data_IF_571302451709
#
_entry.id   IF_571302451709
#
_cell.length_a   1.000
_cell.length_b   1.000
_cell.length_c   1.000
_cell.angle_alpha   90.00
_cell.angle_beta   90.00
_cell.angle_gamma   90.00
#
_symmetry.space_group_name_H-M   'P 1'
#
loop_
_entity.id
_entity.type
_entity.pdbx_description
1 polymer ?
#
# COMPACT_ATOMS: atom_id res chain seq x y z
N UNK A 1 -11.09 -1.46 -41.80
CA UNK A 1 -11.68 -1.42 -42.92
C UNK A 1 -11.37 -2.49 -44.22
N UNK A 2 -9.99 -2.62 -44.69
CA UNK A 2 -9.77 -3.60 -45.53
C UNK A 2 -10.36 -4.84 -45.56
N UNK A 3 -10.88 -5.51 -44.69
CA UNK A 3 -11.86 -7.10 -44.12
C UNK A 3 -12.96 -7.00 -45.25
N UNK A 4 -13.73 -5.76 -45.08
CA UNK A 4 -14.62 -5.82 -45.98
C UNK A 4 -14.48 -5.48 -47.49
N UNK A 5 -13.91 -4.60 -47.80
CA UNK A 5 -13.17 -4.62 -49.04
C UNK A 5 -12.75 -5.80 -50.06
N UNK A 6 -12.42 -6.63 -49.36
CA UNK A 6 -12.31 -8.07 -49.90
C UNK A 6 -13.39 -8.83 -49.71
N UNK A 7 -14.68 -8.88 -48.93
CA UNK A 7 -15.68 -9.44 -49.13
C UNK A 7 -16.67 -8.93 -50.09
N UNK A 8 -17.10 -7.61 -50.46
CA UNK A 8 -17.60 -6.82 -51.50
C UNK A 8 -16.84 -7.26 -52.93
N UNK A 9 -15.25 -7.50 -52.98
CA UNK A 9 -14.41 -7.83 -54.02
C UNK A 9 -15.22 -8.80 -54.38
N UNK A 10 -15.19 -10.14 -53.38
CA UNK A 10 -15.44 -11.30 -53.45
C UNK A 10 -16.91 -11.59 -54.47
N UNK A 11 -17.74 -10.70 -53.69
CA UNK A 11 -19.13 -10.73 -54.44
C UNK A 11 -19.70 -10.31 -55.75
N UNK A 12 -18.24 -9.40 -55.43
CA UNK A 12 -18.44 -8.33 -57.55
C UNK A 12 -18.13 -9.72 -58.11
N UNK A 13 -16.88 -10.40 -57.94
CA UNK A 13 -16.51 -11.31 -58.77
C UNK A 13 -17.72 -12.76 -58.65
N UNK A 14 -18.54 -13.18 -57.82
CA UNK A 14 -19.08 -14.03 -57.93
C UNK A 14 -20.45 -13.33 -59.09
N UNK A 15 -20.81 -12.24 -58.74
CA UNK A 15 -21.97 -11.68 -59.91
C UNK A 15 -21.05 -12.02 -60.89
N UNK A 16 -19.85 -11.48 -61.20
CA UNK A 16 -19.40 -11.30 -62.63
C UNK A 16 -19.89 -12.80 -63.17
N UNK A 17 -18.92 -13.66 -62.50
CA UNK A 17 -18.86 -14.99 -63.12
C UNK A 17 -20.05 -15.67 -63.23
N UNK A 18 -21.06 -15.45 -62.17
CA UNK A 18 -22.74 -15.43 -62.48
C UNK A 18 -22.91 -15.18 -63.51
N UNK A 19 -22.55 -13.66 -64.17
CA UNK A 19 -23.03 -13.27 -65.46
C UNK A 19 -22.63 -13.95 -66.68
N UNK A 20 -21.35 -14.27 -66.68
CA UNK A 20 -21.15 -14.80 -67.47
C UNK A 20 -21.32 -16.42 -67.79
N UNK A 21 -21.67 -17.38 -67.02
CA UNK A 21 -22.33 -18.45 -66.75
C UNK A 21 -23.43 -18.63 -67.22
N UNK A 22 -24.13 -17.37 -67.39
CA UNK A 22 -25.61 -16.89 -67.27
C UNK A 22 -25.48 -16.94 -68.99
N UNK A 23 -24.62 -15.95 -69.76
CA UNK A 23 -24.07 -15.48 -70.84
C UNK A 23 -23.95 -16.59 -72.19
N UNK A 24 -23.13 -17.83 -71.08
CA UNK A 24 -22.91 -19.01 -71.89
C UNK A 24 -23.58 -20.01 -72.34
N UNK A 25 -24.46 -20.04 -71.14
CA UNK A 25 -26.10 -21.11 -71.41
C UNK A 25 -26.99 -20.45 -72.06
N UNK A 26 -27.33 -18.90 -71.76
CA UNK A 26 -28.00 -18.44 -73.34
C UNK A 26 -27.93 -18.45 -74.35
N UNK A 27 -26.39 -18.32 -74.85
CA UNK A 27 -25.59 -18.83 -76.01
C UNK A 27 -25.62 -19.71 -76.39
N UNK A 28 -25.36 -20.73 -75.79
CA UNK A 28 -25.82 -22.71 -76.27
C UNK A 28 -27.36 -22.93 -76.39
N UNK A 29 -27.99 -22.44 -75.70
CA UNK A 29 -29.62 -22.51 -75.85
C UNK A 29 -30.34 -22.01 -77.10
N UNK A 30 -29.25 -20.65 -77.31
CA UNK A 30 -30.21 -19.82 -78.60
C UNK A 30 -29.39 -20.62 -79.74
N UNK A 31 -28.14 -21.29 -80.10
CA UNK A 31 -27.51 -22.24 -80.61
C UNK A 31 -28.34 -23.59 -80.91
N UNK A 32 -28.54 -23.66 -79.94
CA UNK A 32 -29.24 -25.33 -80.17
C UNK A 32 -30.74 -25.75 -80.64
N UNK A 33 -31.42 -24.80 -80.50
CA UNK A 33 -32.63 -24.06 -81.21
C UNK A 33 -33.06 -24.91 -82.51
N UNK A 34 -32.43 -24.28 -83.60
CA UNK A 34 -32.35 -24.23 -85.01
C UNK A 34 -32.06 -25.84 -85.22
N UNK A 35 -31.21 -26.70 -84.60
CA UNK A 35 -30.59 -28.11 -84.69
C UNK A 35 -31.69 -28.48 -84.35
N UNK A 36 -32.22 -29.02 -83.33
CA UNK A 36 -33.61 -29.67 -82.61
C UNK A 36 -34.72 -29.25 -83.07
N UNK A 37 -34.94 -28.04 -84.02
CA UNK A 37 -36.19 -27.84 -84.26
C UNK A 37 -36.10 -28.56 -85.85
N UNK A 38 -35.08 -28.15 -86.75
CA UNK A 38 -34.43 -28.82 -87.95
C UNK A 38 -35.19 -30.65 -87.66
N UNK A 39 -34.53 -31.24 -86.53
CA UNK A 39 -34.95 -32.48 -86.61
C UNK A 39 -36.28 -33.46 -86.28
N UNK A 40 -36.87 -32.18 -85.04
CA UNK A 40 -38.64 -32.31 -85.06
C UNK A 40 -39.36 -32.88 -86.06
N UNK A 41 -38.80 -31.32 -86.74
CA UNK A 41 -39.84 -31.29 -88.21
C UNK A 41 -39.59 -32.55 -89.57
N UNK A 42 -38.19 -32.85 -89.45
CA UNK A 42 -38.49 -34.44 -90.27
C UNK A 42 -38.85 -35.48 -89.50
N UNK A 43 -38.83 -35.69 -88.00
CA UNK A 43 -40.04 -36.81 -87.71
C UNK A 43 -41.14 -36.43 -87.76
N UNK A 44 -41.62 -35.33 -88.49
CA UNK A 44 -43.24 -34.96 -88.50
C UNK A 44 -44.28 -34.33 -87.06
N UNK A 45 -42.89 -33.68 -86.29
CA UNK A 45 -43.50 -33.05 -85.23
C UNK A 45 -44.33 -32.01 -85.83
N UNK A 46 -45.37 -31.30 -85.17
CA UNK A 46 -45.50 -29.93 -85.48
C UNK A 46 -44.75 -28.09 -85.41
N UNK A 47 -44.67 -27.43 -86.30
CA UNK A 47 -43.61 -26.45 -86.22
C UNK A 47 -43.70 -25.50 -84.91
N UNK A 48 -45.11 -25.50 -84.66
CA UNK A 48 -45.56 -24.90 -83.26
C UNK A 48 -45.14 -25.56 -82.07
N UNK A 49 -45.10 -27.10 -82.33
CA UNK A 49 -44.36 -27.89 -81.18
C UNK A 49 -42.79 -27.85 -80.92
N UNK A 50 -42.33 -28.06 -82.41
CA UNK A 50 -40.71 -28.47 -82.61
C UNK A 50 -40.11 -27.26 -81.71
N UNK A 51 -40.19 -25.84 -81.94
CA UNK A 51 -39.13 -25.20 -80.79
C UNK A 51 -39.16 -24.79 -79.49
N UNK A 52 -40.89 -25.33 -78.89
CA UNK A 52 -40.66 -25.60 -77.25
C UNK A 52 -39.85 -26.29 -76.75
N UNK A 53 -40.22 -27.59 -77.81
CA UNK A 53 -39.27 -28.69 -76.93
C UNK A 53 -37.61 -28.28 -76.40
N UNK A 54 -37.30 -27.78 -77.45
CA UNK A 54 -35.67 -27.70 -77.31
C UNK A 54 -35.23 -26.31 -75.81
N UNK A 55 -36.75 -25.34 -75.77
CA UNK A 55 -36.58 -24.33 -74.79
C UNK A 55 -36.72 -25.10 -73.59
N UNK A 56 -37.73 -25.94 -73.24
CA UNK A 56 -38.19 -26.89 -72.22
C UNK A 56 -37.30 -27.60 -71.35
N UNK A 57 -36.37 -28.55 -72.70
CA UNK A 57 -34.89 -29.41 -71.82
C UNK A 57 -34.18 -28.41 -71.16
N UNK A 58 -33.82 -27.18 -72.56
CA UNK A 58 -32.77 -26.67 -72.20
C UNK A 58 -33.34 -25.57 -70.21
N UNK A 59 -34.72 -24.85 -70.57
CA UNK A 59 -35.13 -24.21 -69.09
C UNK A 59 -35.31 -25.21 -67.92
N UNK A 60 -35.31 -26.65 -68.15
CA UNK A 60 -34.64 -27.65 -67.16
C UNK A 60 -33.63 -27.95 -66.53
N UNK A 61 -32.45 -27.19 -67.42
CA UNK A 61 -31.02 -27.37 -66.94
C UNK A 61 -30.62 -25.97 -66.52
N UNK A 62 -31.27 -24.97 -67.01
CA UNK A 62 -31.41 -23.67 -66.23
C UNK A 62 -32.19 -23.56 -65.10
N UNK A 63 -32.76 -24.56 -64.64
CA UNK A 63 -33.73 -24.35 -63.33
C UNK A 63 -32.60 -25.13 -62.53
N UNK A 64 -31.91 -26.46 -62.69
CA UNK A 64 -31.09 -26.67 -61.89
C UNK A 64 -29.69 -25.92 -61.38
N UNK A 65 -29.51 -24.82 -62.56
CA UNK A 65 -28.58 -24.21 -62.34
C UNK A 65 -28.82 -23.46 -61.19
N UNK A 66 -30.12 -22.98 -61.49
CA UNK A 66 -30.52 -21.12 -60.43
C UNK A 66 -30.96 -22.59 -58.82
N UNK A 67 -31.33 -23.32 -58.97
CA UNK A 67 -31.87 -24.28 -57.80
C UNK A 67 -30.43 -24.18 -56.94
N UNK A 68 -29.76 -25.07 -57.08
CA UNK A 68 -28.62 -25.39 -56.45
C UNK A 68 -28.06 -24.52 -55.43
N UNK A 69 -27.61 -23.06 -55.76
CA UNK A 69 -27.12 -22.16 -55.60
C UNK A 69 -28.36 -21.36 -54.11
N UNK A 70 -29.58 -21.56 -54.35
CA UNK A 70 -30.77 -21.43 -53.23
C UNK A 70 -30.73 -21.96 -52.46
N UNK A 71 -31.16 -23.40 -52.88
CA UNK A 71 -31.46 -24.59 -51.78
C UNK A 71 -29.65 -24.89 -50.98
N UNK A 72 -28.64 -24.42 -51.19
CA UNK A 72 -27.60 -24.45 -50.54
C UNK A 72 -27.03 -23.44 -49.39
N UNK A 73 -27.96 -21.93 -50.04
CA UNK A 73 -28.21 -20.86 -48.59
C UNK A 73 -29.11 -21.41 -47.95
N UNK A 74 -29.92 -22.23 -48.05
CA UNK A 74 -30.98 -22.90 -46.91
C UNK A 74 -30.65 -23.71 -46.09
N UNK A 75 -29.25 -24.71 -46.53
CA UNK A 75 -28.57 -25.65 -45.88
C UNK A 75 -29.60 -27.26 -46.29
N UNK A 76 -30.33 -27.16 -47.21
CA UNK A 76 -31.18 -28.28 -47.99
C UNK A 76 -29.73 -29.17 -48.89
N UNK A 77 -29.92 -30.14 -48.67
CA UNK A 77 -29.00 -30.86 -49.16
C UNK A 77 -29.95 -31.68 -50.64
N UNK A 78 -29.64 -30.97 -51.79
CA UNK A 78 -30.79 -30.83 -52.63
C UNK A 78 -30.53 -31.93 -53.82
N UNK A 79 -30.40 -33.38 -53.31
CA UNK A 79 -29.94 -34.67 -54.20
C UNK A 79 -30.92 -34.62 -55.34
N UNK A 80 -31.76 -34.39 -55.42
CA UNK A 80 -32.66 -34.30 -56.90
C UNK A 80 -32.56 -33.32 -57.89
N UNK A 81 -31.53 -32.36 -57.07
CA UNK A 81 -31.62 -31.32 -58.15
C UNK A 81 -30.44 -31.90 -59.24
N UNK A 82 -29.54 -32.61 -58.46
CA UNK A 82 -28.49 -32.88 -59.24
C UNK A 82 -28.92 -33.84 -60.01
N UNK A 83 -30.05 -34.92 -59.70
CA UNK A 83 -30.69 -36.01 -60.79
C UNK A 83 -31.38 -35.76 -61.99
N UNK A 84 -31.94 -34.23 -61.63
CA UNK A 84 -32.36 -33.59 -62.77
C UNK A 84 -31.78 -32.91 -63.81
N UNK A 85 -30.53 -32.44 -63.44
CA UNK A 85 -29.65 -32.28 -64.27
C UNK A 85 -29.03 -33.01 -65.07
N UNK A 86 -28.27 -34.33 -64.48
CA UNK A 86 -28.45 -34.80 -65.21
C UNK A 86 -29.05 -35.46 -66.37
N UNK A 87 -30.33 -35.50 -65.99
CA UNK A 87 -31.70 -36.12 -66.98
C UNK A 87 -31.92 -34.70 -68.08
N UNK A 88 -31.86 -34.04 -67.49
CA UNK A 88 -32.11 -32.67 -68.71
C UNK A 88 -30.39 -32.81 -69.70
N UNK A 89 -29.45 -32.96 -69.05
CA UNK A 89 -28.19 -32.76 -69.54
C UNK A 89 -27.58 -33.63 -70.44
N UNK A 90 -28.56 -34.76 -70.69
CA UNK A 90 -28.40 -36.56 -71.18
C UNK A 90 -29.46 -36.18 -72.33
N UNK A 91 -30.86 -35.97 -71.59
CA UNK A 91 -31.88 -35.03 -72.98
C UNK A 91 -31.76 -34.55 -73.57
N UNK A 92 -31.25 -33.28 -73.45
CA UNK A 92 -30.18 -32.24 -74.38
C UNK A 92 -29.39 -32.60 -75.65
N UNK A 93 -28.36 -33.75 -74.83
CA UNK A 93 -27.42 -34.55 -75.64
C UNK A 93 -27.53 -35.37 -76.58
N UNK A 94 -29.17 -36.24 -76.03
CA UNK A 94 -29.49 -37.52 -77.38
C UNK A 94 -29.94 -36.25 -78.00
N UNK A 95 -31.01 -35.39 -78.12
CA UNK A 95 -31.95 -34.53 -79.02
C UNK A 95 -31.04 -33.58 -79.74
N UNK A 96 -29.46 -33.57 -79.37
CA UNK A 96 -28.92 -32.60 -80.55
C UNK A 96 -28.20 -33.72 -81.27
N UNK A 97 -27.85 -35.17 -80.77
CA UNK A 97 -27.43 -36.33 -81.63
C UNK A 97 -27.64 -37.49 -82.53
N UNK A 98 -29.47 -36.86 -82.32
CA UNK A 98 -30.23 -37.46 -82.69
C UNK A 98 -30.50 -37.97 -83.76
N UNK A 99 -30.02 -37.17 -84.20
CA UNK A 99 -30.21 -36.54 -86.01
C UNK A 99 -29.33 -37.31 -86.62
N UNK A 100 -28.12 -37.27 -86.16
CA UNK A 100 -27.08 -37.74 -86.99
C UNK A 100 -27.03 -39.27 -86.87
N UNK A 101 -27.40 -39.90 -85.46
CA UNK A 101 -27.32 -41.03 -85.06
C UNK A 101 -28.37 -41.95 -85.99
N UNK A 102 -29.36 -41.58 -86.30
CA UNK A 102 -31.00 -42.08 -87.10
C UNK A 102 -30.52 -41.81 -88.51
N UNK A 103 -29.56 -41.37 -88.99
CA UNK A 103 -29.75 -40.48 -90.57
C UNK A 103 -29.62 -41.75 -91.37
N UNK A 104 -30.58 -41.44 -92.33
CA UNK A 104 -30.58 -42.81 -93.39
C UNK A 104 -29.58 -42.94 -94.09
N UNK A 105 -29.07 -44.58 -94.14
CA UNK A 105 -27.67 -44.57 -94.25
C UNK A 105 -27.01 -44.96 -93.57
N UNK A 106 -27.19 -45.14 -92.23
CA UNK A 106 -26.37 -45.17 -91.26
C UNK A 106 -25.92 -44.11 -90.06
N UNK A 107 -25.16 -44.52 -88.97
CA UNK A 107 -24.97 -43.30 -88.19
C UNK A 107 -23.75 -42.36 -88.82
N UNK A 108 -24.07 -41.48 -88.60
CA UNK A 108 -22.74 -40.31 -89.33
C UNK A 108 -22.24 -39.81 -87.65
N UNK A 109 -20.90 -40.59 -87.80
CA UNK A 109 -20.31 -40.62 -86.72
C UNK A 109 -19.76 -39.66 -85.80
N UNK A 110 -19.59 -38.57 -87.32
CA UNK A 110 -18.55 -37.18 -87.54
C UNK A 110 -19.66 -36.24 -86.99
N UNK A 111 -20.67 -36.06 -87.73
CA UNK A 111 -22.24 -35.96 -87.01
C UNK A 111 -22.45 -35.55 -85.47
N UNK A 112 -22.06 -36.85 -85.23
CA UNK A 112 -22.62 -37.41 -83.11
C UNK A 112 -21.00 -36.52 -82.74
N UNK A 113 -19.95 -36.71 -83.26
CA UNK A 113 -19.10 -36.44 -82.15
C UNK A 113 -19.44 -34.28 -82.34
N UNK A 114 -19.32 -34.12 -83.44
CA UNK A 114 -19.76 -32.57 -83.45
C UNK A 114 -21.03 -32.06 -82.60
N UNK A 115 -21.56 -33.02 -82.54
CA UNK A 115 -22.69 -32.14 -81.81
C UNK A 115 -23.23 -32.29 -80.67
N UNK A 116 -21.96 -33.44 -79.96
CA UNK A 116 -21.62 -33.51 -78.69
C UNK A 116 -21.49 -32.83 -77.97
N UNK A 117 -20.01 -32.02 -78.57
CA UNK A 117 -18.99 -31.04 -78.04
C UNK A 117 -20.31 -30.11 -77.42
N UNK A 118 -20.82 -29.45 -77.88
CA UNK A 118 -21.73 -28.33 -77.49
C UNK A 118 -22.67 -28.20 -75.93
N UNK A 119 -23.04 -29.83 -76.50
CA UNK A 119 -23.61 -30.00 -74.86
C UNK A 119 -22.98 -30.66 -74.09
N UNK A 120 -21.98 -31.00 -74.32
CA UNK A 120 -20.63 -31.69 -73.63
C UNK A 120 -19.93 -30.43 -72.31
N UNK A 121 -19.60 -29.29 -73.01
CA UNK A 121 -19.15 -28.28 -72.56
C UNK A 121 -19.56 -27.56 -71.63
N UNK A 122 -21.36 -27.49 -71.94
CA UNK A 122 -22.15 -26.94 -71.26
C UNK A 122 -22.97 -27.55 -70.35
N UNK A 123 -22.63 -28.69 -69.87
CA UNK A 123 -22.87 -29.80 -68.87
C UNK A 123 -21.47 -29.41 -67.87
N UNK A 124 -20.27 -29.58 -68.33
CA UNK A 124 -19.38 -29.09 -67.47
C UNK A 124 -19.16 -27.46 -67.32
N UNK A 125 -19.40 -27.10 -67.67
CA UNK A 125 -19.52 -25.79 -67.10
C UNK A 125 -20.69 -25.35 -66.04
N UNK A 126 -21.72 -25.56 -66.40
CA UNK A 126 -22.71 -26.28 -65.14
C UNK A 126 -22.63 -26.53 -64.17
N UNK A 127 -21.84 -27.68 -64.27
CA UNK A 127 -21.29 -28.43 -63.16
C UNK A 127 -19.93 -27.74 -62.62
N UNK A 128 -18.99 -27.51 -62.85
CA UNK A 128 -17.81 -25.75 -62.31
C UNK A 128 -18.65 -24.75 -62.08
N UNK A 129 -19.84 -24.28 -62.15
CA UNK A 129 -20.21 -22.79 -62.38
C UNK A 129 -20.95 -23.52 -60.34
N UNK A 130 -21.50 -24.66 -60.88
CA UNK A 130 -22.42 -25.02 -59.38
C UNK A 130 -21.50 -25.09 -58.45
N UNK A 131 -20.16 -25.81 -58.39
CA UNK A 131 -19.04 -26.13 -57.59
C UNK A 131 -18.36 -25.23 -57.02
N UNK A 132 -18.00 -24.15 -58.38
CA UNK A 132 -17.55 -22.70 -57.44
C UNK A 132 -18.13 -21.63 -57.06
N UNK A 133 -19.78 -21.81 -57.27
CA UNK A 133 -21.03 -21.06 -56.38
C UNK A 133 -20.79 -21.78 -54.85
N UNK A 134 -20.52 -22.74 -54.79
CA UNK A 134 -20.55 -23.39 -53.55
C UNK A 134 -19.33 -23.10 -52.62
N UNK A 135 -18.33 -23.09 -53.22
CA UNK A 135 -17.24 -23.20 -52.94
C UNK A 135 -16.58 -21.48 -51.92
N UNK A 136 -17.69 -20.26 -52.64
CA UNK A 136 -17.55 -18.91 -53.01
C UNK A 136 -18.52 -18.91 -51.68
N UNK A 137 -19.69 -19.64 -51.71
CA UNK A 137 -20.74 -19.58 -50.37
C UNK A 137 -20.07 -19.82 -49.17
N UNK A 138 -19.07 -20.56 -48.99
CA UNK A 138 -18.81 -21.29 -48.06
C UNK A 138 -17.50 -20.86 -47.32
N UNK A 139 -16.69 -19.80 -48.06
CA UNK A 139 -15.43 -18.62 -48.17
C UNK A 139 -16.58 -17.77 -47.37
N UNK A 140 -17.63 -17.23 -47.74
CA UNK A 140 -18.06 -16.11 -47.32
C UNK A 140 -19.09 -16.45 -46.18
N UNK A 141 -19.67 -17.46 -45.96
CA UNK A 141 -19.96 -18.06 -44.56
C UNK A 141 -18.99 -18.14 -43.55
N UNK A 142 -17.88 -18.82 -43.82
CA UNK A 142 -16.78 -18.62 -42.84
C UNK A 142 -15.99 -17.28 -42.34
N UNK A 143 -16.08 -16.61 -43.58
CA UNK A 143 -15.65 -14.95 -43.44
C UNK A 143 -16.82 -14.48 -42.58
N UNK A 144 -17.80 -14.46 -42.48
CA UNK A 144 -19.02 -13.92 -42.23
C UNK A 144 -19.15 -14.09 -40.37
N UNK A 145 -18.68 -15.57 -40.25
CA UNK A 145 -18.88 -15.90 -38.72
C UNK A 145 -17.42 -16.03 -38.30
N UNK A 146 -16.48 -15.85 -38.71
CA UNK A 146 -15.20 -15.06 -38.42
C UNK A 146 -15.37 -13.64 -37.96
N UNK A 147 -16.51 -13.27 -38.59
CA UNK A 147 -16.16 -11.34 -38.30
C UNK A 147 -16.93 -11.40 -37.37
N UNK A 148 -18.43 -12.05 -37.21
CA UNK A 148 -19.37 -12.25 -35.76
C UNK A 148 -18.59 -12.77 -34.77
N UNK A 149 -17.75 -13.75 -34.69
CA UNK A 149 -17.16 -14.25 -33.27
C UNK A 149 -16.06 -12.62 -33.05
N UNK A 150 -15.23 -12.37 -33.85
CA UNK A 150 -14.51 -10.86 -33.80
C UNK A 150 -14.88 -9.75 -33.18
N UNK A 151 -16.19 -9.40 -33.50
CA UNK A 151 -17.00 -8.39 -33.18
C UNK A 151 -17.87 -8.75 -31.73
N UNK A 152 -18.10 -10.40 -31.70
CA UNK A 152 -18.78 -10.70 -30.37
C UNK A 152 -17.33 -10.87 -29.39
N UNK A 153 -16.16 -10.77 -29.50
CA UNK A 153 -14.70 -10.79 -28.91
C UNK A 153 -14.50 -9.37 -28.47
N UNK A 154 -14.62 -8.09 -29.29
CA UNK A 154 -14.50 -7.15 -29.07
C UNK A 154 -15.37 -6.42 -28.05
N UNK A 155 -16.61 -6.40 -28.22
CA UNK A 155 -18.13 -6.44 -27.63
C UNK A 155 -17.67 -7.00 -26.33
N UNK A 156 -17.02 -8.36 -25.67
CA UNK A 156 -16.90 -8.78 -24.22
C UNK A 156 -15.53 -8.03 -23.72
N UNK A 157 -14.87 -7.81 -24.62
CA UNK A 157 -13.74 -6.84 -24.02
C UNK A 157 -13.95 -5.79 -23.59
N UNK A 158 -14.32 -5.05 -24.14
CA UNK A 158 -15.19 -3.62 -24.00
C UNK A 158 -15.55 -3.39 -22.78
N UNK A 159 -16.57 -4.33 -22.68
CA UNK A 159 -18.04 -4.87 -21.62
C UNK A 159 -16.86 -5.03 -20.29
N UNK A 160 -15.61 -6.02 -20.60
CA UNK A 160 -14.87 -6.48 -19.21
C UNK A 160 -13.78 -5.14 -19.04
N UNK A 161 -13.29 -4.34 -20.03
CA UNK A 161 -12.84 -2.58 -19.52
C UNK A 161 -13.84 -1.83 -19.08
N UNK A 162 -14.76 -2.18 -19.34
CA UNK A 162 -16.22 -0.84 -18.54
C UNK A 162 -16.56 -1.45 -17.04
N UNK A 163 -16.51 -2.70 -16.77
CA UNK A 163 -16.34 -3.51 -14.98
C UNK A 163 -15.27 -3.23 -14.60
N UNK A 164 -13.86 -3.01 -15.34
CA UNK A 164 -12.85 -2.54 -14.49
C UNK A 164 -12.40 -1.58 -13.88
N UNK A 165 -12.71 -0.87 -15.33
CA UNK A 165 -12.96 0.58 -14.67
C UNK A 165 -14.25 1.33 -14.20
N UNK A 166 -15.15 0.49 -13.90
CA UNK A 166 -16.27 0.65 -12.61
C UNK A 166 -15.86 0.62 -10.88
N UNK A 167 -14.97 -0.72 -11.27
CA UNK A 167 -14.80 -1.30 -10.21
C UNK A 167 -13.72 -0.59 -9.52
N UNK A 168 -12.43 -0.21 -10.29
CA UNK A 168 -11.44 0.95 -10.05
C UNK A 168 -12.00 2.00 -9.33
N UNK A 169 -13.14 2.91 -10.25
CA UNK A 169 -13.19 4.15 -9.66
C UNK A 169 -14.07 3.47 -8.34
N UNK A 170 -14.68 2.51 -7.91
CA UNK A 170 -15.15 2.42 -6.51
C UNK A 170 -14.60 1.93 -5.38
N UNK A 171 -13.11 1.18 -5.96
CA UNK A 171 -11.88 0.98 -4.52
C UNK A 171 -11.64 2.49 -4.78
N UNK A 172 -11.39 3.36 -5.27
CA UNK A 172 -10.95 4.55 -5.52
C UNK A 172 -11.79 5.41 -4.55
N UNK A 173 -13.00 5.29 -4.75
CA UNK A 173 -14.14 6.15 -3.59
C UNK A 173 -13.78 5.48 -2.33
N UNK A 174 -13.77 3.94 -2.08
CA UNK A 174 -13.11 3.54 -0.73
C UNK A 174 -12.22 4.01 -0.41
N UNK A 175 -11.26 4.22 -1.07
CA UNK A 175 -10.32 4.96 0.07
C UNK A 175 -9.55 6.12 -0.08
N UNK A 176 -10.28 6.53 -0.85
CA UNK A 176 -10.56 8.50 -0.57
C UNK A 176 -11.32 8.78 0.94
N UNK A 177 -12.66 7.74 1.09
CA UNK A 177 -13.11 7.44 2.12
C UNK A 177 -12.64 7.11 3.57
N UNK A 178 -11.79 5.94 3.37
CA UNK A 178 -10.72 5.52 4.28
C UNK A 178 -9.53 6.53 4.57
N UNK A 179 -9.39 6.89 4.05
CA UNK A 179 -8.46 8.05 4.06
C UNK A 179 -8.98 9.33 4.64
N UNK A 180 -10.31 9.90 4.43
CA UNK A 180 -11.00 11.11 5.09
C UNK A 180 -11.25 10.72 6.38
N UNK A 181 -12.00 9.52 6.86
CA UNK A 181 -12.17 9.11 8.23
C UNK A 181 -11.03 8.64 8.95
N UNK A 182 -9.35 8.56 8.37
CA UNK A 182 -8.09 8.29 9.27
C UNK A 182 -7.75 9.84 9.39
N UNK A 183 -7.79 10.93 8.34
CA UNK A 183 -7.30 11.91 8.78
C UNK A 183 -8.53 12.50 9.79
N UNK A 184 -9.45 12.64 9.79
CA UNK A 184 -10.60 13.08 10.70
C UNK A 184 -10.35 12.35 12.37
N UNK A 185 -9.95 11.07 12.30
CA UNK A 185 -9.65 10.56 13.98
C UNK A 185 -8.20 10.87 14.09
N UNK A 186 -7.67 11.25 13.25
CA UNK A 186 -6.05 12.17 13.60
C UNK A 186 -6.28 13.24 14.19
N UNK A 187 -6.72 13.93 13.68
CA UNK A 187 -7.08 15.56 13.88
C UNK A 187 -8.20 15.37 15.15
N UNK A 188 -8.97 14.73 15.53
CA UNK A 188 -9.27 14.65 16.98
C UNK A 188 -8.76 13.89 17.99
N UNK A 189 -7.85 13.22 17.51
CA UNK A 189 -7.01 12.72 18.69
C UNK A 189 -5.77 13.89 18.81
N UNK A 190 -5.16 14.40 18.09
CA UNK A 190 -4.60 15.68 18.43
C UNK A 190 -4.99 16.70 18.87
N UNK A 191 -6.54 17.16 18.99
CA UNK A 191 -7.23 18.14 19.75
C UNK A 191 -6.82 17.53 20.74
N UNK A 192 -7.64 16.06 21.14
CA UNK A 192 -7.58 15.64 22.31
C UNK A 192 -6.07 16.04 23.20
N UNK A 193 -5.63 15.88 22.57
CA UNK A 193 -3.75 15.94 23.55
C UNK A 193 -3.60 17.28 23.72
N UNK A 194 -3.91 17.81 22.62
CA UNK A 194 -4.10 19.63 22.92
C UNK A 194 -4.29 19.49 24.02
N UNK A 195 -5.55 19.49 24.27
CA UNK A 195 -6.79 19.50 25.42
C UNK A 195 -6.43 19.33 26.80
N UNK A 196 -5.47 18.04 26.55
CA UNK A 196 -5.00 17.78 27.85
C UNK A 196 -3.75 18.09 28.23
N UNK A 197 -2.92 18.51 27.09
CA UNK A 197 -1.51 19.39 27.30
C UNK A 197 -2.25 20.91 27.86
N UNK A 198 -2.84 21.90 27.42
CA UNK A 198 -3.45 22.64 28.49
C UNK A 198 -3.85 22.80 29.36
N UNK A 199 -4.59 21.57 30.22
CA UNK A 199 -5.22 21.39 31.24
C UNK A 199 -4.17 20.76 32.05
N UNK A 200 -3.30 20.15 31.40
CA UNK A 200 -1.77 19.58 32.49
C UNK A 200 -1.05 20.49 32.56
N UNK A 201 -0.97 21.87 31.68
CA UNK A 201 0.42 22.94 32.02
C UNK A 201 -0.69 23.78 33.08
N UNK A 202 -1.86 24.20 32.85
CA UNK A 202 -2.83 24.58 33.99
C UNK A 202 -2.48 24.22 35.40
N UNK A 203 -2.88 22.66 35.36
CA UNK A 203 -2.32 22.06 36.28
C UNK A 203 -0.87 22.33 37.16
N UNK A 204 -0.09 22.21 36.24
CA UNK A 204 1.31 22.35 36.63
C UNK A 204 1.13 24.21 37.08
N UNK A 205 0.99 25.10 36.29
CA UNK A 205 1.35 26.28 36.42
C UNK A 205 0.05 26.70 37.91
N UNK A 206 -0.82 25.98 38.41
CA UNK A 206 -1.32 26.23 39.71
C UNK A 206 -0.38 25.60 40.98
N UNK A 207 0.04 24.32 40.73
CA UNK A 207 0.67 23.30 41.76
C UNK A 207 1.70 24.83 42.10
N UNK A 208 2.69 25.20 41.16
CA UNK A 208 3.82 25.81 41.25
C UNK A 208 3.72 27.51 41.78
N UNK A 209 2.47 28.29 41.67
CA UNK A 209 1.70 29.36 42.06
C UNK A 209 1.28 28.66 43.58
N UNK A 210 0.79 27.58 44.12
CA UNK A 210 1.05 27.36 45.59
C UNK A 210 2.07 26.89 46.61
N UNK A 211 2.92 26.35 45.74
CA UNK A 211 4.12 26.10 46.21
C UNK A 211 4.65 27.64 46.54
N UNK A 212 5.14 28.28 45.37
CA UNK A 212 5.50 29.59 45.55
C UNK A 212 5.32 30.42 46.61
N UNK A 213 3.48 30.61 46.87
CA UNK A 213 2.63 31.32 47.65
C UNK A 213 3.37 30.60 49.03
N UNK A 214 3.42 28.99 49.43
CA UNK A 214 3.90 28.80 50.71
C UNK A 214 5.10 28.91 50.51
N UNK A 215 6.71 29.08 49.97
CA UNK A 215 7.67 29.27 50.22
C UNK A 215 7.32 30.74 50.80
N UNK A 216 6.44 31.28 49.94
CA UNK A 216 6.75 33.08 50.58
C UNK A 216 5.85 33.60 51.82
N UNK A 217 5.08 32.22 52.55
CA UNK A 217 4.71 32.14 53.80
C UNK A 217 5.96 32.62 54.87
N UNK A 218 6.28 31.04 54.21
CA UNK A 218 7.63 30.17 54.93
C UNK A 218 8.56 31.57 54.91
N UNK A 219 9.00 32.61 53.95
CA UNK A 219 10.02 33.19 54.40
C UNK A 219 9.38 34.49 55.10
N UNK A 220 8.41 34.61 54.86
CA UNK A 220 7.99 36.04 55.70
C UNK A 220 7.91 35.41 57.63
N UNK A 221 7.13 34.24 57.59
CA UNK A 221 6.92 33.33 58.78
C UNK A 221 8.75 33.40 59.46
N UNK A 222 9.72 33.22 58.76
CA UNK A 222 11.14 33.09 59.32
C UNK A 222 11.76 34.63 59.33
N UNK A 223 11.38 35.12 58.41
CA UNK A 223 11.99 37.05 58.38
C UNK A 223 11.45 37.30 59.84
N UNK A 224 10.02 37.12 60.31
CA UNK A 224 8.90 37.71 61.54
C UNK A 224 10.11 37.05 62.88
N UNK A 225 10.45 35.55 62.85
CA UNK A 225 10.52 34.91 63.47
C UNK A 225 12.40 35.57 64.17
N UNK A 226 12.70 35.38 62.95
CA UNK A 226 14.25 36.33 62.76
C UNK A 226 14.60 37.66 63.52
N UNK A 227 13.23 38.74 63.25
CA UNK A 227 12.80 39.62 63.73
C UNK A 227 12.68 39.82 65.17
N UNK A 228 11.76 38.92 65.85
CA UNK A 228 11.74 38.33 67.13
C UNK A 228 12.97 37.80 67.80
N UNK A 229 13.98 37.50 66.69
CA UNK A 229 14.88 37.21 67.72
C UNK A 229 16.37 37.60 67.83
N UNK A 230 15.87 39.15 66.72
CA UNK A 230 16.94 40.07 66.82
C UNK A 230 16.42 40.98 68.28
N UNK A 231 15.04 41.29 68.51
CA UNK A 231 15.16 41.93 69.20
C UNK A 231 14.91 41.53 70.51
N UNK A 232 14.77 40.34 71.01
CA UNK A 232 15.25 40.03 72.30
C UNK A 232 16.78 40.00 72.59
N UNK A 233 17.53 39.86 71.55
CA UNK A 233 18.67 39.65 72.01
C UNK A 233 19.35 41.24 71.76
N UNK A 234 18.89 42.21 71.39
CA UNK A 234 18.90 43.73 71.85
C UNK A 234 18.42 44.21 73.14
N UNK A 235 17.55 43.45 73.29
CA UNK A 235 16.75 43.52 74.99
C UNK A 235 17.64 42.88 75.74
N UNK A 236 18.31 42.02 75.82
CA UNK A 236 19.12 41.20 76.10
C UNK A 236 20.53 41.88 76.06
N UNK A 237 20.96 42.60 75.50
CA UNK A 237 21.78 43.45 75.42
C UNK A 237 22.21 44.30 76.06
N UNK A 238 21.03 45.07 75.92
CA UNK A 238 20.27 46.61 76.91
C UNK A 238 20.41 46.08 78.55
N UNK A 239 19.79 44.79 78.62
CA UNK A 239 19.63 44.09 80.00
C UNK A 239 21.00 43.88 80.16
N UNK A 240 22.14 43.28 79.83
CA UNK A 240 23.49 42.96 80.28
C UNK A 240 23.97 44.37 80.25
N UNK A 241 23.85 45.53 79.75
CA UNK A 241 24.70 46.62 79.61
C UNK A 241 24.07 47.38 80.83
N UNK A 242 22.74 47.42 81.17
CA UNK A 242 22.27 48.41 82.53
C UNK A 242 22.82 47.08 83.46
N UNK A 243 22.94 45.87 83.63
CA UNK A 243 23.33 45.30 84.51
C UNK A 243 24.71 45.74 85.26
N UNK A 244 25.76 45.43 83.85
CA UNK A 244 27.03 46.17 84.09
C UNK A 244 26.96 47.82 84.56
N UNK A 245 26.56 48.55 84.14
CA UNK A 245 26.05 49.84 84.52
C UNK A 245 26.06 50.15 86.14
N UNK A 246 24.66 49.28 86.25
CA UNK A 246 24.78 49.09 87.96
C UNK A 246 25.97 48.44 88.95
N UNK A 247 26.15 47.16 88.22
CA UNK A 247 27.49 46.84 88.80
C UNK A 247 28.95 47.92 88.53
N UNK A 248 28.98 48.42 87.89
CA UNK A 248 29.99 49.71 88.10
C UNK A 248 29.71 50.87 88.64
N UNK A 249 28.83 51.38 89.13
CA UNK A 249 28.18 52.37 90.20
C UNK A 249 27.84 52.06 91.29
N UNK A 250 27.73 49.93 91.77
CA UNK A 250 27.53 50.09 93.17
C UNK A 250 29.25 49.27 93.34
N UNK A 251 29.99 49.33 92.15
CA UNK A 251 31.45 48.57 92.78
C UNK A 251 32.19 50.48 92.79
N UNK A 252 32.08 50.96 92.08
CA UNK A 252 32.18 52.66 92.43
C UNK A 252 31.23 53.36 93.53
N UNK A 253 30.06 52.89 94.04
CA UNK A 253 30.02 53.09 95.20
C UNK A 253 30.52 52.47 96.30
N UNK A 254 30.83 51.21 96.16
CA UNK A 254 31.73 50.45 96.94
C UNK A 254 33.19 51.24 97.54
N UNK A 255 33.38 51.13 96.55
CA UNK A 255 34.94 51.88 96.63
C UNK A 255 35.00 53.21 96.87
N UNK A 256 34.19 53.88 96.68
CA UNK A 256 33.56 55.42 97.27
C UNK A 256 33.92 55.42 99.03
N UNK A 257 32.38 54.01 99.05
CA UNK A 257 32.26 53.88 100.88
C UNK A 257 33.48 52.99 101.41
N UNK A 258 34.54 52.42 100.67
CA UNK A 258 35.71 52.03 101.12
C UNK A 258 36.59 53.00 101.14
N UNK A 259 36.78 53.99 100.43
CA UNK A 259 37.69 55.07 100.46
C UNK A 259 37.55 55.92 102.02
N UNK A 260 35.71 56.32 101.90
CA UNK A 260 35.65 56.70 103.32
C UNK A 260 35.45 56.76 104.23
N UNK A 261 35.55 54.69 104.36
CA UNK A 261 35.56 53.97 105.24
C UNK A 261 37.11 53.67 105.79
N UNK A 262 37.99 54.10 104.66
CA UNK A 262 39.93 53.81 104.57
C UNK A 262 39.90 55.07 105.10
N UNK A 263 39.42 56.50 104.73
CA UNK A 263 39.75 57.21 105.04
C UNK A 263 39.45 57.61 106.55
N UNK A 264 38.02 57.44 107.43
CA UNK A 264 37.56 57.41 108.58
C UNK A 264 38.84 56.18 108.97
N UNK A 265 39.08 55.11 108.88
CA UNK A 265 40.23 54.10 109.60
C UNK A 265 41.42 54.84 109.30
N UNK A 266 42.04 55.24 108.44
CA UNK A 266 42.89 56.15 108.03
C UNK A 266 43.06 57.31 108.99
N UNK A 267 41.76 57.72 109.45
CA UNK A 267 42.34 59.10 110.37
C UNK A 267 42.08 58.15 112.11
N UNK A 268 41.36 57.05 111.98
CA UNK A 268 41.64 56.23 113.03
C UNK A 268 42.96 55.98 113.55
N UNK A 269 43.48 55.26 112.11
CA UNK A 269 44.73 54.57 112.12
C UNK A 269 45.65 55.40 112.30
N UNK A 270 45.73 57.58 112.01
CA UNK A 270 46.34 58.29 112.42
C UNK A 270 46.28 58.48 113.98
N UNK A 271 45.20 58.20 114.57
CA UNK A 271 44.89 58.39 115.74
C UNK A 271 45.43 57.30 116.43
N UNK A 272 45.03 55.95 116.45
CA UNK A 272 45.80 54.98 116.95
C UNK A 272 47.41 54.34 116.22
N UNK A 273 48.04 54.74 115.81
CA UNK A 273 49.18 55.06 114.94
C UNK A 273 50.45 56.38 115.90
N UNK A 274 50.11 57.61 116.22
CA UNK A 274 50.20 57.70 117.26
C UNK A 274 50.61 57.37 118.44
N UNK A 275 49.90 55.84 118.81
CA UNK A 275 50.23 54.82 119.96
C UNK A 275 50.57 53.63 120.00
N UNK A 276 51.16 52.77 118.82
CA UNK A 276 51.34 51.57 119.23
C UNK A 276 52.57 51.09 117.66
N UNK A 277 53.63 51.12 118.29
CA UNK A 277 54.95 50.95 118.04
C UNK A 277 55.11 49.35 117.64
N UNK A 278 55.93 48.89 116.79
CA UNK A 278 56.39 47.54 116.44
C UNK A 278 55.71 46.16 115.76
N UNK A 279 56.58 45.57 115.31
CA UNK A 279 56.78 43.87 114.57
C UNK A 279 55.63 43.26 114.02
N UNK A 280 56.10 43.18 112.65
CA UNK A 280 56.42 41.82 111.76
C UNK A 280 55.95 40.47 112.16
N UNK A 281 55.28 39.37 110.91
CA UNK A 281 55.79 37.66 111.49
C UNK A 281 54.71 37.46 110.11
N UNK A 282 55.15 36.29 109.54
CA UNK A 282 55.20 35.84 108.50
C UNK A 282 53.53 34.84 108.25
N UNK A 283 53.48 34.11 107.97
CA UNK A 283 52.84 32.72 107.54
C UNK A 283 51.39 31.86 107.53
N UNK A 284 51.63 31.11 106.46
CA UNK A 284 51.11 29.85 105.65
C UNK A 284 49.56 30.23 105.77
N UNK A 285 49.10 29.86 104.70
CA UNK A 285 48.39 28.16 104.37
C UNK A 285 47.59 27.80 103.56
N UNK A 286 48.26 27.24 102.38
CA UNK A 286 47.54 25.89 101.21
C UNK A 286 45.94 25.75 101.58
N UNK A 287 45.83 25.82 100.00
CA UNK A 287 45.41 24.76 99.74
C UNK A 287 43.47 24.46 99.30
N UNK A 288 43.77 24.07 97.72
CA UNK A 288 43.44 22.70 97.50
C UNK A 288 41.73 22.90 97.42
N UNK A 289 40.82 22.76 96.09
CA UNK A 289 40.18 21.75 95.61
C UNK A 289 38.80 21.51 95.52
N UNK A 290 38.57 21.20 93.99
CA UNK A 290 37.72 20.08 93.78
C UNK A 290 36.58 20.84 92.85
N UNK A 291 36.17 20.43 91.15
CA UNK A 291 35.53 19.47 90.88
C UNK A 291 34.15 20.02 90.96
N UNK A 292 33.42 19.65 89.54
CA UNK A 292 33.35 18.48 89.13
C UNK A 292 31.88 18.99 87.65
N UNK A 293 32.12 18.07 86.73
CA UNK A 293 31.07 17.78 85.61
C UNK A 293 30.41 18.96 84.72
N UNK A 294 30.44 18.48 83.35
CA UNK A 294 30.46 17.42 82.54
C UNK A 294 29.25 17.02 81.08
N UNK A 295 30.29 16.50 80.09
CA UNK A 295 29.38 16.23 78.53
C UNK A 295 29.75 16.74 77.81
N UNK A 296 30.62 15.55 77.39
CA UNK A 296 29.83 15.08 75.91
C UNK A 296 29.61 15.91 74.64
N UNK A 297 30.51 15.66 73.28
CA UNK A 297 30.97 14.54 72.79
C UNK A 297 31.89 13.88 71.91
N UNK A 298 32.09 12.95 71.32
CA UNK A 298 33.21 12.46 70.63
C UNK A 298 33.16 13.40 69.11
N UNK A 299 34.38 13.50 69.15
CA UNK A 299 35.18 13.52 67.12
C UNK A 299 34.85 12.20 66.54
N UNK A 300 34.27 11.93 65.40
CA UNK A 300 34.36 11.05 64.47
C UNK A 300 34.94 11.48 63.35
N UNK A 301 36.30 11.29 62.89
CA UNK A 301 36.81 11.48 61.47
C UNK A 301 35.69 10.99 60.53
N UNK A 302 35.25 11.56 59.59
CA UNK A 302 34.84 10.80 58.51
C UNK A 302 35.73 10.10 57.42
N UNK A 303 35.26 9.18 56.98
CA UNK A 303 35.94 8.22 55.76
C UNK A 303 34.89 8.71 54.50
N UNK A 304 35.85 8.63 53.06
CA UNK A 304 34.85 9.33 52.24
C UNK A 304 33.54 8.67 51.87
N UNK A 305 32.67 8.99 51.58
CA UNK A 305 31.54 8.49 50.75
C UNK A 305 31.43 8.05 49.67
N UNK A 306 31.37 6.93 49.26
CA UNK A 306 31.77 6.79 48.14
C UNK A 306 30.00 7.09 47.43
N UNK A 307 30.14 7.83 46.40
CA UNK A 307 29.11 8.15 45.76
C UNK A 307 28.66 6.86 44.64
N UNK A 308 27.66 6.45 45.02
CA UNK A 308 26.95 4.87 44.64
C UNK A 308 26.17 5.84 43.32
N UNK A 309 27.07 5.51 42.24
CA UNK A 309 26.17 5.12 40.62
C UNK A 309 24.77 5.03 40.82
N UNK A 310 23.49 5.60 40.50
CA UNK A 310 22.36 5.44 39.72
C UNK A 310 22.55 3.71 38.95
N UNK A 311 20.99 3.41 38.91
CA UNK A 311 21.08 2.41 38.37
C UNK A 311 21.22 2.43 36.59
N UNK A 312 20.84 3.64 36.24
CA UNK A 312 20.92 4.31 35.05
C UNK A 312 22.69 4.71 34.07
N UNK A 313 23.55 5.42 35.29
CA UNK A 313 24.53 5.45 35.34
C UNK A 313 25.40 4.05 35.19
N UNK A 314 24.78 3.21 36.21
CA UNK A 314 25.75 2.21 36.07
C UNK A 314 25.66 1.41 34.31
N UNK A 315 24.67 1.26 34.03
CA UNK A 315 23.78 0.47 32.63
C UNK A 315 24.69 1.37 31.73
N UNK A 316 24.62 2.88 31.50
CA UNK A 316 25.18 3.68 30.70
C UNK A 316 26.85 3.49 31.07
N UNK A 317 27.31 3.16 31.69
CA UNK A 317 28.41 2.65 32.18
C UNK A 317 29.33 1.31 31.69
N UNK A 318 28.12 0.57 31.73
CA UNK A 318 28.64 -0.81 31.42
C UNK A 318 28.15 -1.03 29.21
N UNK A 319 27.78 -0.06 28.83
CA UNK A 319 27.26 -0.09 27.57
C UNK A 319 28.14 0.82 27.30
N UNK A 320 29.33 2.02 27.57
CA UNK A 320 29.95 2.55 26.89
C UNK A 320 31.62 1.74 26.73
N UNK A 321 32.17 0.81 28.01
CA UNK A 321 33.08 -0.20 27.74
C UNK A 321 32.86 -1.26 27.04
N UNK A 322 31.41 -1.55 26.70
CA UNK A 322 31.55 -2.77 25.81
C UNK A 322 30.04 -2.50 24.64
N UNK A 323 30.42 -1.83 23.27
CA UNK A 323 29.31 -1.27 22.84
C UNK A 323 29.06 -2.31 21.57
N UNK A 324 29.10 -3.60 21.67
CA UNK A 324 28.76 -4.39 20.79
C UNK A 324 27.47 -5.11 21.32
N UNK A 325 26.55 -5.21 20.19
CA UNK A 325 25.25 -5.48 20.54
C UNK A 325 25.11 -7.13 21.03
N UNK A 326 25.88 -7.66 20.73
CA UNK A 326 26.41 -9.25 20.50
C UNK A 326 26.93 -9.55 21.77
N UNK A 327 28.02 -8.44 23.05
CA UNK A 327 28.56 -8.95 24.04
C UNK A 327 27.68 -9.41 24.99
N UNK A 328 28.55 -10.64 25.74
CA UNK A 328 27.11 -11.89 26.66
C UNK A 328 27.81 -11.25 27.98
N UNK A 329 27.11 -10.47 28.37
CA UNK A 329 27.31 -9.53 29.58
C UNK A 329 27.11 -11.36 31.04
N UNK A 330 28.36 -11.01 32.02
CA UNK A 330 28.09 -11.84 32.86
C UNK A 330 27.97 -11.04 34.05
N UNK A 331 27.38 -11.20 35.23
CA UNK A 331 27.50 -10.20 36.68
C UNK A 331 29.21 -10.01 37.44
N UNK A 332 29.75 -10.81 36.59
CA UNK A 332 31.23 -10.66 37.32
C UNK A 332 32.01 -9.54 36.59
N UNK A 333 31.45 -9.57 35.37
CA UNK A 333 31.92 -7.60 34.43
C UNK A 333 31.13 -6.83 35.09
N UNK A 334 29.72 -6.98 35.45
CA UNK A 334 28.83 -5.78 35.77
C UNK A 334 29.71 -5.57 37.19
N UNK A 335 30.18 -6.19 38.00
CA UNK A 335 30.40 -5.88 39.54
C UNK A 335 31.95 -5.63 39.42
N UNK A 336 32.94 -6.01 37.97
CA UNK A 336 34.18 -5.54 38.07
C UNK A 336 34.14 -4.15 37.14
N UNK A 337 32.90 -3.58 35.95
CA UNK A 337 32.86 -2.00 35.54
C UNK A 337 32.20 -1.54 36.92
N UNK A 338 31.03 -1.56 37.16
CA UNK A 338 30.49 -0.51 38.08
C UNK A 338 30.92 -0.85 39.57
N UNK A 339 31.50 -1.54 40.22
CA UNK A 339 32.05 -1.83 41.45
C UNK A 339 30.83 -2.08 42.10
N UNK A 340 30.02 -2.41 42.04
CA UNK A 340 28.54 -2.73 42.97
C UNK A 340 28.51 -4.54 43.36
N UNK A 341 27.90 -4.26 44.76
CA UNK A 341 27.62 -5.69 45.27
C UNK A 341 27.06 -6.61 44.30
N UNK A 342 27.44 -8.19 44.84
CA UNK A 342 27.02 -9.06 44.25
C UNK A 342 25.61 -9.55 44.49
N UNK A 343 24.75 -8.24 45.17
CA UNK A 343 23.20 -8.28 45.19
C UNK A 343 22.80 -7.34 44.23
N UNK A 344 23.15 -6.50 43.61
CA UNK A 344 22.67 -5.43 42.37
C UNK A 344 23.16 -6.03 41.30
N UNK A 345 23.97 -6.93 41.18
CA UNK A 345 24.66 -7.14 39.94
C UNK A 345 23.26 -7.93 38.41
N UNK A 346 22.58 -8.48 39.33
CA UNK A 346 21.24 -9.12 38.79
C UNK A 346 20.41 -8.18 38.04
N UNK A 347 20.32 -7.42 38.88
CA UNK A 347 19.43 -6.54 38.23
C UNK A 347 19.66 -5.50 36.91
N UNK A 348 21.24 -4.60 37.07
CA UNK A 348 21.80 -4.28 36.30
C UNK A 348 21.88 -4.82 34.91
N UNK A 349 21.96 -6.61 35.13
CA UNK A 349 22.28 -7.51 33.73
C UNK A 349 20.78 -7.51 33.15
N UNK A 350 20.01 -7.47 33.84
CA UNK A 350 18.28 -7.46 33.39
C UNK A 350 18.10 -6.30 32.58
N UNK A 351 18.76 -5.34 33.20
CA UNK A 351 18.30 -3.94 32.73
C UNK A 351 19.18 -3.72 31.18
N UNK A 352 19.96 -4.29 31.21
CA UNK A 352 21.44 -4.32 30.11
C UNK A 352 20.64 -5.22 28.97
N UNK A 353 19.92 -6.72 29.32
CA UNK A 353 19.49 -7.44 28.52
C UNK A 353 18.13 -6.51 27.92
N UNK A 354 17.44 -5.99 28.37
CA UNK A 354 16.13 -5.46 27.90
C UNK A 354 16.60 -4.49 27.09
N UNK A 355 17.61 -3.55 27.40
CA UNK A 355 18.15 -2.81 26.54
C UNK A 355 18.20 -2.99 24.77
N UNK A 356 19.58 -4.28 24.72
CA UNK A 356 20.21 -4.75 23.74
C UNK A 356 18.32 -5.58 22.93
N UNK A 357 17.42 -6.11 23.94
CA UNK A 357 16.48 -6.37 22.93
C UNK A 357 15.69 -5.17 22.71
N UNK A 358 15.05 -3.71 23.28
CA UNK A 358 14.88 -3.17 22.63
C UNK A 358 15.28 -2.73 21.44
N UNK A 359 16.50 -2.05 20.94
CA UNK A 359 17.71 -1.83 19.70
C UNK A 359 17.69 -2.80 18.82
N UNK A 360 17.77 -3.81 18.63
CA UNK A 360 17.19 -4.94 17.84
C UNK A 360 16.06 -5.17 16.93
N UNK A 361 14.79 -5.07 18.12
CA UNK A 361 13.54 -4.86 17.52
C UNK A 361 13.61 -3.68 16.71
N UNK A 362 14.31 -2.47 16.53
CA UNK A 362 14.14 -1.35 16.18
C UNK A 362 14.30 -1.77 14.45
N UNK A 363 15.51 -2.37 14.73
CA UNK A 363 16.41 -2.33 13.22
C UNK A 363 15.53 -3.52 12.33
N UNK A 364 15.00 -4.30 12.69
CA UNK A 364 14.06 -5.45 12.04
C UNK A 364 12.77 -4.90 11.24
N UNK A 365 12.42 -3.36 12.21
CA UNK A 365 11.25 -3.05 10.92
C UNK A 365 11.51 -1.83 9.95
N UNK A 366 12.54 -1.18 9.73
CA UNK A 366 12.80 -0.44 8.80
C UNK A 366 13.26 -1.52 7.04
N UNK A 367 13.77 -2.88 7.67
CA UNK A 367 14.37 -3.46 6.35
C UNK A 367 12.90 -4.61 5.57
N UNK A 368 11.71 -4.29 6.57
CA UNK A 368 10.33 -5.05 5.72
C UNK A 368 9.61 -4.62 4.94
N UNK A 369 9.93 -3.08 4.57
CA UNK A 369 9.15 -1.90 3.55
C UNK A 369 9.54 -1.75 2.29
N UNK A 370 10.72 -1.94 2.02
CA UNK A 370 11.52 -2.06 0.48
C UNK A 370 11.22 -3.09 -0.42
N UNK A 371 10.68 -4.11 -0.05
CA UNK A 371 10.94 -5.84 -0.75
C UNK A 371 9.22 -6.60 -1.51
N UNK A 372 8.76 -5.28 -1.84
CA UNK A 372 7.38 -5.54 -3.24
C UNK A 372 7.27 -4.68 -3.68
N UNK A 373 8.19 -4.32 -5.23
CA UNK A 373 7.97 -4.21 -6.43
C UNK A 373 8.69 -4.66 -7.41
N UNK A 374 8.87 -5.71 -7.92
CA UNK A 374 9.18 -6.38 -8.98
C UNK A 374 9.29 -7.63 -9.59
N UNK A 375 8.11 -7.76 -9.93
CA UNK A 375 7.66 -9.19 -10.99
C UNK A 375 6.66 -8.26 -12.11
N UNK A 376 8.11 -8.00 -13.43
CA UNK A 376 7.86 -7.72 -14.49
C UNK A 376 7.48 -9.57 -15.40
N UNK A 377 6.46 -10.14 -15.48
CA UNK A 377 6.32 -10.77 -16.43
C UNK A 377 6.99 -11.35 -17.35
N UNK A 378 7.51 -12.75 -17.90
CA UNK A 378 7.94 -12.79 -19.04
C UNK A 378 6.80 -13.14 -19.88
N UNK A 379 7.36 -12.80 -21.36
CA UNK A 379 6.98 -12.87 -22.85
C UNK A 379 7.17 -14.28 -22.89
N UNK A 380 6.78 -15.20 -23.35
CA UNK A 380 6.92 -16.95 -23.83
C UNK A 380 6.94 -16.86 -25.28
N UNK A 381 8.12 -17.11 -25.80
CA UNK A 381 8.18 -17.10 -27.32
C UNK A 381 7.46 -18.01 -28.25
N UNK A 382 7.36 -17.61 -29.39
CA UNK A 382 6.45 -18.62 -29.90
C UNK A 382 7.04 -19.43 -30.66
N UNK A 383 7.01 -20.36 -31.23
CA UNK A 383 7.92 -21.18 -31.98
C UNK A 383 7.19 -21.16 -33.13
N UNK A 384 7.80 -21.10 -34.46
CA UNK A 384 7.11 -21.21 -36.01
C UNK A 384 7.22 -22.55 -36.17
N UNK A 385 5.68 -22.56 -36.89
CA UNK A 385 6.14 -23.87 -37.73
C UNK A 385 5.60 -23.53 -39.40
#
# INVERSE_FOLDING_TARGET
MIVNDDLDRLRKTARIVNRLAWAVVVGIMVYGVPIVYGYLISHGIPKETAWMLSLIADGALAVGMVATPILAQYGVKAGWVGSLRWVAGFATWALNTAGSWFKEGGPDLGGVLSHTWGPLLMFFAVEAAAQFQRKIADVIRAKEASQKADDDRHRTATEQLRTATAELAEARATINQITEDAIAKVQRAEAEAASIRTTTERQIADIRAEAQSEVDRIRTEAEAEVGILRQRNADAEATIANLRAAAEHATAEHRATLAEVRAKAAEAVALAKAEARTTNISDYRTGGGRKTSGGRNKTTTAAPVRVSLSDEEAVQKCLAEHPEANYQWSQADIVKIVGCGWGRAPRLLEAIQRWHSAATSDTTTEDATDATDDTTTGLPEVTSA
#
